data_IF_922218270199
#
_entry.id   IF_922218270199
#
_cell.length_a   1.000
_cell.length_b   1.000
_cell.length_c   1.000
_cell.angle_alpha   90.00
_cell.angle_beta   90.00
_cell.angle_gamma   90.00
#
_symmetry.space_group_name_H-M   'P 1'
#
loop_
_entity.id
_entity.type
_entity.pdbx_description
1 polymer ?
#
# COMPACT_ATOMS: atom_id res chain seq x y z
N UNK A 1 7.63 12.51 15.09
CA UNK A 1 6.96 10.75 15.01
C UNK A 1 7.84 10.56 13.32
N UNK A 2 8.84 9.57 13.09
CA UNK A 2 9.03 9.40 11.86
C UNK A 2 8.09 8.79 11.25
N UNK A 3 8.07 9.58 9.89
CA UNK A 3 7.74 9.88 8.88
C UNK A 3 6.34 10.32 8.61
N UNK A 4 6.29 10.86 9.99
CA UNK A 4 4.83 12.46 9.97
C UNK A 4 5.36 13.60 8.77
N UNK A 5 4.33 13.67 8.28
CA UNK A 5 4.53 15.05 6.91
C UNK A 5 5.46 14.88 6.15
N UNK A 6 5.70 12.84 6.09
CA UNK A 6 6.25 13.10 4.38
C UNK A 6 5.59 12.32 3.29
N UNK A 7 5.73 13.34 2.31
CA UNK A 7 4.64 13.02 1.28
C UNK A 7 4.48 11.84 0.95
N UNK A 8 5.61 10.58 1.57
CA UNK A 8 5.57 9.10 0.53
C UNK A 8 4.51 8.55 1.32
N UNK A 9 4.67 8.93 2.98
CA UNK A 9 3.99 8.28 4.38
C UNK A 9 2.61 8.90 3.69
N UNK A 10 1.77 10.07 3.47
CA UNK A 10 0.87 10.29 2.80
C UNK A 10 0.00 9.26 1.86
N UNK A 11 1.00 9.06 0.89
CA UNK A 11 0.73 8.72 -0.35
C UNK A 11 0.51 6.83 -0.07
N UNK A 12 1.05 6.73 0.88
CA UNK A 12 0.76 4.81 1.01
C UNK A 12 -0.41 4.59 1.81
N UNK A 13 -0.29 5.46 2.42
CA UNK A 13 -1.64 5.59 3.62
C UNK A 13 -3.16 6.14 2.84
N UNK A 14 -3.09 6.72 2.15
CA UNK A 14 -4.21 7.37 0.91
C UNK A 14 -4.49 5.92 -0.23
N UNK A 15 -3.47 5.32 -0.49
CA UNK A 15 -3.13 4.11 -1.53
C UNK A 15 -4.14 3.29 -0.89
N UNK A 16 -3.79 2.88 0.80
CA UNK A 16 -4.27 1.96 0.93
C UNK A 16 -6.26 2.14 1.39
N UNK A 17 -6.03 3.73 2.17
CA UNK A 17 -7.59 3.99 1.99
C UNK A 17 -8.75 3.76 1.11
N UNK A 18 -7.97 4.18 -0.02
CA UNK A 18 -8.65 3.79 -1.28
C UNK A 18 -8.91 1.95 -0.93
N UNK A 19 -7.90 1.15 -1.43
CA UNK A 19 -7.92 -0.03 -1.44
C UNK A 19 -8.87 -0.59 -0.18
N UNK A 20 -9.18 -0.21 0.90
CA UNK A 20 -10.06 -0.74 1.97
C UNK A 20 -11.38 0.09 1.68
N UNK A 21 -11.74 1.00 1.09
CA UNK A 21 -12.71 1.58 0.40
C UNK A 21 -13.27 0.27 -1.05
N UNK A 22 -13.07 -0.18 -1.95
CA UNK A 22 -13.01 -0.52 -3.07
C UNK A 22 -13.24 -2.01 -2.41
N UNK A 23 -12.42 -2.49 -1.51
CA UNK A 23 -12.86 -4.25 -1.15
C UNK A 23 -14.31 -4.05 0.27
N UNK A 24 -14.36 -2.91 0.53
CA UNK A 24 -15.54 -2.78 1.69
C UNK A 24 -16.78 -2.76 0.67
N UNK A 25 -16.81 -2.44 -0.79
CA UNK A 25 -18.05 -2.21 -1.62
C UNK A 25 -18.69 -3.48 -2.05
N UNK A 26 -17.32 -4.33 -1.73
CA UNK A 26 -18.10 -6.39 -2.49
C UNK A 26 -17.68 -6.57 -1.24
N UNK A 27 -17.96 -6.19 -0.05
CA UNK A 27 -17.82 -7.11 1.19
C UNK A 27 -16.56 -7.74 1.80
N UNK A 28 -15.18 -7.51 1.13
CA UNK A 28 -14.21 -7.58 1.59
C UNK A 28 -13.66 -6.57 2.43
N UNK A 29 -12.59 -7.22 2.97
CA UNK A 29 -11.47 -6.44 3.97
C UNK A 29 -10.07 -6.13 3.73
N UNK A 30 -9.03 -5.83 4.65
CA UNK A 30 -7.87 -5.64 4.31
C UNK A 30 -7.03 -7.21 4.07
N UNK A 31 -8.00 -7.92 5.46
CA UNK A 31 -7.33 -9.23 5.66
C UNK A 31 -8.05 -10.32 4.57
N UNK A 32 -8.72 -9.83 3.53
CA UNK A 32 -9.25 -10.60 2.44
C UNK A 32 -7.93 -10.52 0.80
N UNK A 33 -7.07 -9.42 1.41
CA UNK A 33 -5.74 -9.15 0.34
C UNK A 33 -4.91 -10.60 0.25
N UNK A 34 -4.48 -11.38 -0.39
CA UNK A 34 -3.65 -12.28 -0.75
C UNK A 34 -1.94 -11.99 -1.10
N UNK A 35 -2.40 -11.22 -2.28
CA UNK A 35 -1.44 -10.71 -2.60
C UNK A 35 -1.19 -9.11 -3.34
N UNK A 36 -0.22 -8.20 -2.99
CA UNK A 36 0.08 -6.98 -3.64
C UNK A 36 1.24 -6.51 -3.95
N UNK A 37 1.35 -5.86 -5.51
CA UNK A 37 2.77 -5.48 -6.12
C UNK A 37 2.36 -3.62 -5.75
N UNK A 38 3.56 -3.51 -4.70
CA UNK A 38 4.10 -2.12 -4.50
C UNK A 38 5.13 -1.55 -5.81
N UNK A 39 4.36 0.10 -6.09
CA UNK A 39 5.34 0.50 -7.02
C UNK A 39 5.86 1.86 -6.61
N UNK A 40 6.99 2.24 -6.34
CA UNK A 40 7.96 3.63 -5.98
C UNK A 40 8.67 3.89 -6.47
N UNK A 41 8.06 5.21 -6.97
CA UNK A 41 9.29 6.36 -7.66
C UNK A 41 10.71 6.30 -6.94
N UNK A 42 10.68 6.11 -5.48
CA UNK A 42 12.11 5.88 -5.05
C UNK A 42 12.35 4.52 -3.80
N UNK A 43 12.95 3.38 -4.55
CA UNK A 43 12.86 1.99 -3.69
C UNK A 43 12.99 2.16 -2.28
N UNK A 44 14.14 3.18 -1.72
CA UNK A 44 14.22 3.38 -0.80
C UNK A 44 13.45 3.49 0.36
N UNK A 45 12.21 4.21 0.20
CA UNK A 45 10.49 4.41 0.33
C UNK A 45 10.30 3.18 1.38
N UNK A 46 10.59 2.29 0.50
CA UNK A 46 10.12 0.70 1.36
C UNK A 46 10.05 0.87 2.84
N UNK A 47 10.87 1.14 3.04
CA UNK A 47 10.55 1.08 5.02
C UNK A 47 9.43 1.40 5.21
N UNK A 48 8.99 2.70 4.82
CA UNK A 48 7.90 3.04 5.53
C UNK A 48 6.65 2.54 4.91
N UNK A 49 6.29 1.66 4.21
CA UNK A 49 5.74 0.88 3.35
C UNK A 49 5.63 -0.18 4.54
N UNK A 50 6.86 -0.71 4.95
CA UNK A 50 6.79 -1.77 5.87
C UNK A 50 6.05 -1.36 7.10
N UNK A 51 6.68 -0.36 7.92
CA UNK A 51 6.36 0.23 9.21
C UNK A 51 4.13 0.54 8.98
N UNK A 52 4.24 0.64 7.83
CA UNK A 52 3.01 1.35 7.71
C UNK A 52 1.53 -0.04 7.55
N UNK A 53 2.15 -0.58 7.21
CA UNK A 53 1.42 -2.57 6.84
C UNK A 53 1.33 -3.39 7.98
N UNK A 54 2.42 -3.05 8.54
CA UNK A 54 2.50 -4.14 10.04
C UNK A 54 1.53 -3.56 10.87
N UNK A 55 1.11 -1.88 11.27
CA UNK A 55 0.08 -1.43 11.99
C UNK A 55 -1.01 -1.74 11.00
N UNK A 56 -1.18 -1.48 10.02
CA UNK A 56 -2.88 -1.57 8.94
C UNK A 56 -3.25 -2.85 8.72
N UNK A 57 -2.24 -3.99 9.04
CA UNK A 57 -2.60 -5.54 8.24
C UNK A 57 -2.61 -6.26 9.89
N UNK A 58 -2.07 -5.78 10.94
CA UNK A 58 -1.96 -6.21 12.08
C UNK A 58 -1.46 -7.87 12.06
N UNK A 59 0.07 -7.76 11.45
CA UNK A 59 0.76 -8.75 11.55
C UNK A 59 0.27 -9.82 10.71
N UNK A 60 -0.99 -9.49 9.98
CA UNK A 60 -1.01 -10.77 8.78
C UNK A 60 -0.82 -9.76 7.65
N UNK A 61 0.61 -10.30 6.82
CA UNK A 61 0.73 -9.87 5.86
C UNK A 61 0.38 -10.80 4.10
N UNK A 62 0.00 -10.02 3.49
CA UNK A 62 -0.42 -10.47 2.20
C UNK A 62 1.30 -10.65 1.17
N UNK A 63 1.31 -11.75 0.68
CA UNK A 63 2.45 -11.79 -0.39
C UNK A 63 2.51 -10.47 -1.08
N UNK A 64 3.86 -10.18 -0.70
CA UNK A 64 4.41 -8.44 -1.86
C UNK A 64 5.51 -9.09 -2.61
N UNK A 65 5.87 -8.20 -3.44
CA UNK A 65 6.43 -7.17 -4.26
C UNK A 65 6.44 -5.70 -4.30
N UNK A 66 7.68 -5.62 -4.29
CA UNK A 66 8.13 -4.10 -4.18
C UNK A 66 9.07 -3.77 -5.43
N UNK A 67 8.55 -2.56 -6.84
CA UNK A 67 9.46 -2.19 -7.41
C UNK A 67 9.99 -1.01 -7.61
N UNK A 68 10.89 -0.32 -8.08
CA UNK A 68 10.83 0.95 -8.53
C UNK A 68 10.48 1.08 -9.83
N UNK A 69 9.76 2.24 -10.21
CA UNK A 69 8.90 2.67 -11.59
C UNK A 69 9.02 4.05 -11.67
N UNK A 70 8.66 4.19 -12.83
CA UNK A 70 8.42 5.79 -13.02
C UNK A 70 7.26 6.20 -13.60
N UNK A 71 6.87 7.52 -12.74
CA UNK A 71 5.43 7.55 -13.09
C UNK A 71 4.83 8.35 -13.82
N UNK A 72 4.33 8.51 -15.21
CA UNK A 72 3.71 9.37 -15.38
C UNK A 72 3.59 10.84 -14.95
N UNK A 73 2.60 10.75 -14.13
CA UNK A 73 2.00 11.82 -13.42
C UNK A 73 3.10 12.24 -12.41
N UNK A 74 3.51 13.61 -12.18
CA UNK A 74 4.41 14.19 -11.45
C UNK A 74 3.90 13.95 -9.95
N UNK A 75 4.47 14.37 -8.96
CA UNK A 75 3.65 14.23 -7.76
C UNK A 75 3.42 13.02 -7.02
N UNK A 76 3.36 11.86 -7.72
CA UNK A 76 3.05 10.50 -7.60
C UNK A 76 4.45 9.52 -6.89
N UNK A 77 4.42 9.43 -6.17
CA UNK A 77 5.51 8.73 -5.38
C UNK A 77 5.14 7.01 -5.17
N UNK A 78 4.16 6.60 -5.15
CA UNK A 78 3.69 5.22 -4.72
C UNK A 78 2.13 4.69 -5.39
N UNK A 79 2.38 3.45 -5.57
CA UNK A 79 1.12 3.09 -6.32
C UNK A 79 1.41 1.77 -5.67
N UNK A 80 0.06 1.35 -5.58
CA UNK A 80 -0.67 -0.72 -5.26
C UNK A 80 -1.47 -1.05 -6.00
N UNK A 81 -1.09 -2.19 -6.50
CA UNK A 81 -1.83 -3.44 -6.82
C UNK A 81 -2.42 -4.18 -5.55
N UNK A 82 -3.47 -4.98 -5.62
CA UNK A 82 -3.86 -6.01 -4.95
C UNK A 82 -4.76 -7.02 -5.72
N UNK A 83 -4.43 -8.08 -5.03
CA UNK A 83 -5.20 -9.10 -5.39
C UNK A 83 -5.96 -9.79 -4.16
N UNK A 84 -7.10 -9.68 -4.06
CA UNK A 84 -8.13 -10.54 -2.80
C UNK A 84 -9.07 -11.56 -3.16
N UNK A 85 -9.16 -12.14 -2.16
CA UNK A 85 -10.42 -13.22 -2.22
C UNK A 85 -10.98 -13.45 -1.67
N UNK A 86 -12.42 -13.83 -1.83
CA UNK A 86 -13.50 -13.72 -1.05
C UNK A 86 -13.56 -15.27 -0.33
N UNK A 87 -13.83 -15.58 0.72
CA UNK A 87 -13.58 -16.99 0.88
C UNK A 87 -12.62 -17.39 2.36
#
# INVERSE_FOLDING_TARGET
MSGEGKPIVDQINGAIDVLEKRLAMVGLTLDSVVKMDCLFKDISDLNYLSDILKDRFKGKYPARKAFSSQFIREGILFQIDAIAYKG
#
